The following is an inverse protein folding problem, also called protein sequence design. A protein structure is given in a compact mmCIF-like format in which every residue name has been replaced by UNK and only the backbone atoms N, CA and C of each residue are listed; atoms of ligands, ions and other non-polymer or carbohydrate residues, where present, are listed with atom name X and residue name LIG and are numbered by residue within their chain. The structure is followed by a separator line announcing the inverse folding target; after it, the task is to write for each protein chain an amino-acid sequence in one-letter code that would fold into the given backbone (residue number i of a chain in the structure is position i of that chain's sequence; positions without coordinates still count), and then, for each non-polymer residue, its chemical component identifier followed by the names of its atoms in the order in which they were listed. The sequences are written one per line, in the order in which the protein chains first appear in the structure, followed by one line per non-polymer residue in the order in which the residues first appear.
data_IF_387985848168
#
_entry.id   IF_387985848168
#
_cell.length_a   1.000
_cell.length_b   1.000
_cell.length_c   1.000
_cell.angle_alpha   90.00
_cell.angle_beta   90.00
_cell.angle_gamma   90.00
#
_symmetry.space_group_name_H-M   'P 1'
#
loop_
_entity.id
_entity.type
_entity.pdbx_description
1 polymer ?
#
# COMPACT_ATOMS: atom_id res chain seq x y z
N UNK A 1 28.71 -6.78 4.42
CA UNK A 1 27.09 -6.55 4.52
C UNK A 1 27.26 -5.41 4.94
N UNK A 2 26.66 -4.03 4.28
CA UNK A 2 26.15 -2.93 4.80
C UNK A 2 24.67 -2.97 4.59
N UNK A 3 24.11 -2.95 5.67
CA UNK A 3 22.58 -2.61 5.97
C UNK A 3 22.21 -1.16 4.95
N UNK A 4 21.42 -1.14 4.03
CA UNK A 4 21.08 0.32 3.11
C UNK A 4 19.75 -0.36 3.32
N UNK A 5 18.78 1.15 2.79
CA UNK A 5 17.39 0.57 2.47
C UNK A 5 17.58 1.94 1.21
N UNK A 6 16.74 1.79 -0.19
CA UNK A 6 16.50 2.15 -0.82
C UNK A 6 14.80 3.08 -1.08
N UNK A 7 14.46 4.23 -0.33
CA UNK A 7 13.58 4.79 -0.67
C UNK A 7 12.83 4.10 -2.00
N UNK A 8 13.15 4.26 -2.92
CA UNK A 8 12.57 4.43 -4.36
C UNK A 8 12.09 2.50 -4.25
N UNK A 9 12.37 1.76 -4.09
CA UNK A 9 11.91 0.64 -4.35
C UNK A 9 10.70 -0.07 -2.66
N UNK A 10 10.66 1.16 -1.66
CA UNK A 10 9.70 0.86 -1.01
C UNK A 10 8.98 1.36 -1.13
N UNK A 11 9.01 2.59 -1.81
CA UNK A 11 7.59 3.17 -2.79
C UNK A 11 6.71 2.19 -3.85
N UNK A 12 7.73 1.33 -4.65
CA UNK A 12 6.96 0.96 -5.53
C UNK A 12 6.51 -0.42 -4.49
N UNK A 13 6.93 -0.71 -3.48
CA UNK A 13 6.36 -2.24 -2.78
C UNK A 13 5.25 -1.29 -2.34
N UNK A 14 5.18 -0.27 -1.70
CA UNK A 14 3.80 0.45 -1.06
C UNK A 14 2.61 0.62 -2.29
N UNK A 15 3.58 1.01 -3.61
CA UNK A 15 2.50 0.54 -4.56
C UNK A 15 1.56 -0.68 -4.59
N UNK A 16 2.59 -1.33 -4.78
CA UNK A 16 2.27 -3.00 -4.98
C UNK A 16 0.98 -3.16 -3.51
N UNK A 17 1.18 -3.01 -2.78
CA UNK A 17 0.21 -3.11 -1.60
C UNK A 17 -0.87 -2.57 -2.01
N UNK A 18 -1.06 -1.11 -2.73
CA UNK A 18 -2.15 -0.18 -2.87
C UNK A 18 -3.41 -0.59 -4.06
N UNK A 19 -2.52 -2.01 -4.82
CA UNK A 19 -3.20 -2.65 -5.83
C UNK A 19 -3.90 -3.86 -5.09
N UNK A 20 -2.96 -4.42 -4.53
CA UNK A 20 -3.50 -5.33 -3.46
C UNK A 20 -5.19 -4.92 -2.82
N UNK A 21 -4.76 -3.74 -2.01
CA UNK A 21 -5.95 -3.13 -1.78
C UNK A 21 -7.26 -2.63 -2.46
N UNK A 22 -7.07 -2.69 -3.71
CA UNK A 22 -7.96 -1.98 -4.90
C UNK A 22 -8.16 -3.76 -4.88
N UNK A 23 -7.79 -4.54 -5.62
CA UNK A 23 -7.90 -6.40 -5.64
C UNK A 23 -9.12 -6.48 -4.59
N UNK A 24 -8.97 -6.43 -3.48
CA UNK A 24 -9.60 -6.67 -2.33
C UNK A 24 -10.73 -6.27 -2.40
N UNK A 25 -11.19 -4.78 -2.81
CA UNK A 25 -11.92 -3.80 -2.64
C UNK A 25 -12.97 -4.66 -3.33
N UNK A 26 -12.32 -4.61 -4.77
CA UNK A 26 -12.92 -5.39 -6.26
C UNK A 26 -13.96 -6.73 -5.63
N UNK A 27 -13.09 -7.72 -4.96
CA UNK A 27 -13.33 -8.83 -5.10
C UNK A 27 -14.47 -8.65 -3.90
N UNK A 28 -14.86 -8.37 -2.65
CA UNK A 28 -15.88 -7.71 -2.02
C UNK A 28 -17.01 -7.13 -2.66
N UNK A 29 -16.66 -6.33 -3.48
CA UNK A 29 -17.85 -5.66 -4.30
C UNK A 29 -18.60 -6.89 -4.89
N UNK A 30 -17.56 -7.96 -5.46
CA UNK A 30 -18.36 -8.65 -6.76
C UNK A 30 -19.08 -9.36 -5.11
N UNK A 31 -18.26 -9.88 -4.47
CA UNK A 31 -19.04 -10.97 -3.59
C UNK A 31 -20.44 -10.90 -3.04
N UNK A 32 -20.35 -9.17 -2.43
CA UNK A 32 -21.89 -8.81 -2.51
C UNK A 32 -22.91 -8.64 -3.73
N UNK A 33 -22.08 -7.95 -4.44
CA UNK A 33 -23.42 -8.09 -5.59
C UNK A 33 -23.62 -9.68 -6.20
N UNK A 34 -23.06 -10.36 -6.15
CA UNK A 34 -23.82 -12.21 -6.93
C UNK A 34 -23.19 -13.04 -5.80
N UNK A 35 -23.10 -13.22 -4.52
CA UNK A 35 -23.01 -13.54 -3.30
C UNK A 35 -24.31 -13.97 -2.37
N UNK A 36 -25.42 -13.27 -3.06
CA UNK A 36 -26.49 -14.09 -2.49
C UNK A 36 -27.40 -14.92 -3.26
N UNK A 37 -27.93 -15.88 -2.70
CA UNK A 37 -29.12 -16.66 -2.71
C UNK A 37 -30.26 -16.41 -2.58
N UNK A 38 -30.79 -16.74 -3.53
CA UNK A 38 -32.31 -15.96 -3.18
C UNK A 38 -33.09 -16.84 -2.23
N UNK A 39 -33.35 -16.32 -1.11
CA UNK A 39 -34.50 -17.07 0.02
C UNK A 39 -35.71 -17.86 0.01
N UNK A 40 -36.16 -17.97 -1.37
CA UNK A 40 -37.43 -18.44 -1.60
C UNK A 40 -37.85 -20.27 -1.35
N UNK A 41 -36.62 -21.08 -1.33
CA UNK A 41 -36.78 -22.17 -1.25
C UNK A 41 -36.38 -23.02 0.31
N UNK A 42 -37.88 -22.80 1.44
CA UNK A 42 -37.83 -23.96 2.45
C UNK A 42 -37.19 -25.43 1.89
N UNK A 43 -36.37 -25.68 2.58
CA UNK A 43 -35.75 -27.24 2.31
C UNK A 43 -34.08 -27.61 2.65
N UNK A 44 -33.67 -28.23 1.66
CA UNK A 44 -32.02 -28.14 1.78
C UNK A 44 -31.40 -26.97 1.45
N UNK A 45 -32.58 -26.10 -0.01
CA UNK A 45 -31.76 -25.02 -0.23
C UNK A 45 -31.80 -23.98 0.86
N UNK A 46 -32.50 -23.88 1.93
CA UNK A 46 -32.39 -22.97 3.03
C UNK A 46 -31.16 -23.55 4.23
N UNK A 47 -30.59 -24.55 4.38
CA UNK A 47 -29.61 -25.05 4.95
C UNK A 47 -27.85 -24.55 4.11
N UNK A 48 -28.31 -24.49 2.92
CA UNK A 48 -27.13 -24.46 1.60
C UNK A 48 -27.19 -22.66 1.91
N UNK A 49 -28.14 -21.63 2.01
CA UNK A 49 -28.35 -20.74 2.21
C UNK A 49 -28.05 -19.88 3.48
N UNK A 50 -28.14 -20.60 4.69
CA UNK A 50 -27.20 -20.51 5.67
C UNK A 50 -25.98 -20.49 5.78
N UNK A 51 -25.39 -21.75 5.41
CA UNK A 51 -24.42 -22.00 5.61
C UNK A 51 -22.93 -21.04 4.28
N UNK A 52 -23.76 -20.62 3.54
CA UNK A 52 -23.48 -19.61 2.42
C UNK A 52 -23.22 -18.17 2.82
N UNK A 53 -24.22 -18.16 3.90
CA UNK A 53 -24.40 -16.73 4.13
C UNK A 53 -23.69 -16.77 5.16
N UNK A 54 -22.75 -17.84 6.48
CA UNK A 54 -22.04 -17.58 6.97
C UNK A 54 -20.71 -17.49 6.37
N UNK A 55 -20.09 -18.53 5.27
CA UNK A 55 -19.06 -18.25 4.46
C UNK A 55 -19.04 -17.01 3.71
N UNK A 56 -20.05 -16.55 3.19
CA UNK A 56 -19.86 -14.74 2.90
C UNK A 56 -19.70 -14.22 3.52
N UNK A 57 -20.05 -14.31 4.88
CA UNK A 57 -19.64 -13.32 6.34
C UNK A 57 -17.97 -13.66 6.64
N UNK A 58 -17.40 -14.45 6.83
CA UNK A 58 -15.84 -14.60 6.73
C UNK A 58 -15.19 -14.20 5.70
N UNK A 59 -15.64 -14.40 4.35
CA UNK A 59 -15.23 -13.90 3.13
C UNK A 59 -15.11 -12.31 3.46
N UNK A 60 -15.85 -11.71 3.77
CA UNK A 60 -15.91 -10.03 4.07
C UNK A 60 -15.06 -10.00 5.07
N UNK A 61 -15.01 -10.44 6.27
CA UNK A 61 -14.24 -10.36 7.45
C UNK A 61 -12.69 -10.48 7.17
N UNK A 62 -12.39 -11.60 6.17
CA UNK A 62 -11.15 -11.66 5.46
C UNK A 62 -10.57 -10.81 4.94
N UNK A 63 -11.42 -10.20 3.52
CA UNK A 63 -11.49 -9.16 2.83
C UNK A 63 -10.83 -7.98 3.48
N UNK A 64 -11.55 -7.67 4.90
CA UNK A 64 -11.67 -6.46 5.34
C UNK A 64 -10.21 -6.36 6.08
N UNK A 65 -9.98 -7.65 6.46
CA UNK A 65 -8.39 -7.77 7.25
C UNK A 65 -7.32 -7.21 5.83
N UNK A 66 -7.25 -8.30 5.38
CA UNK A 66 -6.47 -7.73 4.00
C UNK A 66 -6.59 -6.44 3.34
N UNK A 67 -7.29 -5.84 3.23
CA UNK A 67 -7.62 -4.34 3.02
C UNK A 67 -6.62 -3.12 4.25
N UNK A 68 -7.33 -3.39 5.80
CA UNK A 68 -6.55 -2.72 6.36
C UNK A 68 -5.14 -3.41 6.48
N UNK A 69 -4.43 -4.59 6.58
CA UNK A 69 -3.26 -4.95 6.55
C UNK A 69 -2.41 -4.08 5.54
N UNK A 70 -2.91 -4.51 4.15
CA UNK A 70 -2.40 -3.42 2.94
C UNK A 70 -2.07 -1.96 2.88
N UNK A 71 -3.58 -1.23 3.33
CA UNK A 71 -3.02 -0.22 3.65
C UNK A 71 -2.41 0.63 4.68
N UNK A 72 -2.40 -0.26 5.83
CA UNK A 72 -1.26 0.14 6.85
C UNK A 72 -0.09 0.36 6.68
N UNK A 73 0.49 -0.50 5.92
CA UNK A 73 1.76 -1.57 6.01
C UNK A 73 2.16 -0.21 4.42
N UNK A 74 1.31 -0.13 3.42
CA UNK A 74 1.77 1.27 2.62
C UNK A 74 2.10 2.20 2.85
N UNK A 75 1.09 2.61 3.65
CA UNK A 75 1.61 3.81 4.30
C UNK A 75 2.58 3.78 5.54
N UNK A 76 2.87 3.01 6.19
CA UNK A 76 4.18 2.79 7.02
C UNK A 76 5.87 3.02 5.56
N UNK A 77 5.27 2.13 4.45
CA UNK A 77 6.86 2.11 3.69
C UNK A 77 7.21 3.65 3.19
N UNK A 78 5.85 4.43 3.13
CA UNK A 78 5.97 5.84 2.33
C UNK A 78 6.64 6.50 3.67
N UNK A 79 5.89 6.25 4.69
CA UNK A 79 6.65 7.06 6.00
C UNK A 79 7.93 7.16 6.50
N UNK A 80 8.27 5.85 6.24
CA UNK A 80 10.01 5.41 6.16
C UNK A 80 10.59 6.06 4.53
N UNK A 81 10.22 5.87 3.59
CA UNK A 81 10.88 6.17 2.40
C UNK A 81 11.46 8.05 2.85
N UNK A 82 10.22 8.36 3.12
CA UNK A 82 10.74 10.06 3.44
C UNK A 82 11.35 10.11 4.51
N UNK A 83 11.54 8.90 5.44
CA UNK A 83 12.47 9.61 6.77
C UNK A 83 13.88 8.97 6.15
N UNK A 84 14.11 8.71 5.03
CA UNK A 84 15.35 8.21 4.99
C UNK A 84 15.26 9.22 3.58
N UNK A 85 15.29 9.51 1.99
CA UNK A 85 14.78 10.80 1.89
C UNK A 85 15.54 11.91 2.60
N UNK A 86 15.36 12.51 4.05
CA UNK A 86 15.28 13.26 3.90
C UNK A 86 16.61 13.01 5.13
N UNK A 87 17.10 12.38 5.73
CA UNK A 87 18.41 11.78 6.32
C UNK A 87 19.62 12.11 5.65
N UNK A 88 19.10 11.37 3.55
CA UNK A 88 20.20 11.44 3.03
C UNK A 88 20.50 12.71 2.81
N UNK A 89 19.54 13.91 2.17
CA UNK A 89 19.92 15.06 2.17
C UNK A 89 20.20 16.10 2.87
N UNK A 90 19.97 15.66 4.36
CA UNK A 90 20.63 16.40 5.31
C UNK A 90 21.81 15.70 5.91
N UNK A 91 22.12 14.52 4.87
CA UNK A 91 23.68 14.17 5.21
C UNK A 91 24.33 14.78 3.99
N UNK A 92 24.37 14.38 2.81
CA UNK A 92 24.36 15.18 1.54
C UNK A 92 24.32 17.08 1.78
N UNK A 93 23.49 17.88 2.39
CA UNK A 93 24.00 18.83 3.01
C UNK A 93 25.02 19.62 4.00
N UNK A 94 25.08 18.26 4.95
CA UNK A 94 26.25 18.50 6.16
C UNK A 94 27.90 18.65 5.32
N UNK A 95 28.30 17.21 3.75
CA UNK A 95 28.95 17.10 3.40
C UNK A 95 29.51 18.43 2.51
N UNK A 96 28.36 18.62 1.78
CA UNK A 96 28.13 20.13 1.15
C UNK A 96 28.83 21.10 1.76
N UNK A 97 28.06 21.33 2.78
CA UNK A 97 28.79 22.49 3.62
C UNK A 97 30.16 22.03 3.89
N UNK A 98 31.23 21.19 4.02
CA UNK A 98 32.32 21.14 4.05
C UNK A 98 33.05 21.68 2.58
N UNK A 99 32.59 22.06 1.87
CA UNK A 99 33.57 21.96 0.55
C UNK A 99 33.88 24.08 0.53
N UNK A 100 34.49 24.18 -0.11
CA UNK A 100 34.73 25.13 -0.41
C UNK A 100 34.07 25.50 -1.79
N UNK A 101 33.27 27.45 -1.04
CA UNK A 101 32.49 28.22 -2.29
C UNK A 101 33.07 28.22 -3.32
N UNK A 102 32.69 27.55 -4.23
CA UNK A 102 32.83 27.66 -5.77
C UNK A 102 33.13 28.60 -6.54
N UNK A 103 33.72 29.85 -6.54
CA UNK A 103 33.79 30.95 -7.37
C UNK A 103 33.47 30.46 -8.53
N UNK A 104 32.05 30.68 -9.48
CA UNK A 104 31.52 30.42 -10.81
C UNK A 104 32.22 31.90 -11.44
N UNK A 105 32.97 31.52 -12.82
CA UNK A 105 33.42 32.57 -13.29
C UNK A 105 31.91 32.99 -14.17
N UNK A 106 31.85 34.56 -13.90
CA UNK A 106 31.09 34.94 -14.44
C UNK A 106 31.43 35.46 -15.62
N UNK A 107 30.65 34.70 -16.50
CA UNK A 107 30.84 34.84 -18.13
C UNK A 107 30.09 36.23 -18.66
N UNK A 108 31.53 37.27 -18.42
CA UNK A 108 30.90 38.65 -19.22
C UNK A 108 30.96 38.49 -20.71
N UNK A 109 29.34 38.82 -21.04
CA UNK A 109 29.56 38.98 -22.52
C UNK A 109 29.43 40.55 -22.62
N UNK A 110 30.65 40.66 -23.45
CA UNK A 110 30.57 42.37 -23.77
C UNK A 110 29.94 42.00 -25.30
#
# INVERSE_FOLDING_TARGET
MSFGVEPADLRVFATTLQQAYSDADAAKAYVHAHGSFSFHETGIIGVLSGAHSEWVGKLDEMLNHLQALTDSSSRALNEIATQYEASDEDSAARVDATYPVALRPSVNRD
#
